data_IF_657051752273
#
_entry.id   IF_657051752273
#
_cell.length_a   1.000
_cell.length_b   1.000
_cell.length_c   1.000
_cell.angle_alpha   90.00
_cell.angle_beta   90.00
_cell.angle_gamma   90.00
#
_symmetry.space_group_name_H-M   'P 1'
#
loop_
_entity.id
_entity.type
_entity.pdbx_description
1 polymer ?
#
# COMPACT_ATOMS: atom_id res chain seq x y z
N UNK A 1 -14.67 -13.45 -19.64
CA UNK A 1 -13.83 -12.34 -19.65
C UNK A 1 -13.09 -12.02 -18.62
N UNK A 2 -12.01 -12.46 -17.85
CA UNK A 2 -10.87 -12.88 -16.99
C UNK A 2 -10.23 -11.19 -16.48
N UNK A 3 -10.62 -10.24 -15.63
CA UNK A 3 -10.19 -9.40 -15.54
C UNK A 3 -9.25 -9.77 -14.51
N UNK A 4 -7.48 -9.57 -15.34
CA UNK A 4 -6.52 -9.84 -14.60
C UNK A 4 -5.96 -8.96 -13.37
N UNK A 5 -6.02 -8.63 -12.37
CA UNK A 5 -5.03 -8.11 -11.19
C UNK A 5 -4.42 -7.75 -11.50
N UNK A 6 -4.67 -6.53 -11.61
CA UNK A 6 -3.43 -4.82 -11.93
C UNK A 6 -2.33 -5.14 -10.86
N UNK A 7 -1.62 -5.63 -11.16
CA UNK A 7 -0.23 -5.27 -10.88
C UNK A 7 0.27 -3.84 -11.21
N UNK A 8 0.23 -3.64 -10.48
CA UNK A 8 0.70 -1.37 -11.15
C UNK A 8 2.43 -1.89 -12.41
N UNK A 9 2.16 -1.72 -13.48
CA UNK A 9 3.06 -1.62 -14.29
C UNK A 9 4.08 -0.36 -14.17
N UNK A 10 5.00 -0.69 -13.50
CA UNK A 10 6.14 0.84 -13.48
C UNK A 10 6.63 0.84 -15.15
N UNK A 11 6.42 1.53 -16.16
CA UNK A 11 7.17 1.71 -17.08
C UNK A 11 8.17 2.85 -17.03
N UNK A 12 9.66 1.84 -17.71
CA UNK A 12 10.55 2.37 -17.43
C UNK A 12 11.29 3.19 -19.10
N UNK A 13 12.11 4.11 -19.51
CA UNK A 13 12.64 4.24 -20.08
C UNK A 13 14.11 4.41 -20.03
N UNK A 14 15.10 4.01 -21.18
CA UNK A 14 16.42 4.03 -20.59
C UNK A 14 17.16 5.55 -20.75
N UNK A 15 17.61 5.95 -19.97
CA UNK A 15 18.45 7.28 -20.13
C UNK A 15 19.62 6.84 -19.54
N UNK A 16 20.91 7.59 -20.20
CA UNK A 16 22.26 6.75 -19.63
C UNK A 16 22.59 7.07 -18.48
N UNK A 17 22.72 5.76 -17.66
CA UNK A 17 22.71 5.83 -16.63
C UNK A 17 21.83 5.43 -14.89
N UNK A 18 20.63 6.45 -15.79
CA UNK A 18 19.51 6.89 -15.10
C UNK A 18 17.99 6.62 -15.64
N UNK A 19 17.27 6.38 -15.25
CA UNK A 19 15.96 5.71 -15.96
C UNK A 19 14.92 6.62 -15.50
N UNK A 20 14.14 7.03 -15.96
CA UNK A 20 12.76 7.62 -15.82
C UNK A 20 12.08 6.38 -15.26
N UNK A 21 11.12 6.45 -14.24
CA UNK A 21 10.30 5.84 -13.38
C UNK A 21 8.54 6.50 -13.24
N UNK A 22 7.97 5.97 -13.31
CA UNK A 22 6.61 6.60 -13.05
C UNK A 22 5.55 5.63 -12.33
N UNK A 23 4.72 6.14 -11.42
CA UNK A 23 3.77 5.27 -11.02
C UNK A 23 2.27 5.76 -11.29
N UNK A 24 1.28 4.65 -10.89
CA UNK A 24 0.29 5.76 -11.00
C UNK A 24 -0.82 4.36 -9.86
N UNK A 25 -1.61 5.44 -9.41
CA UNK A 25 -2.06 4.80 -8.29
C UNK A 25 -3.77 5.65 -7.96
N UNK A 26 -4.40 4.93 -7.56
CA UNK A 26 -5.89 5.57 -7.69
C UNK A 26 -6.78 5.21 -6.10
N UNK A 27 -7.61 6.04 -5.87
CA UNK A 27 -8.49 6.10 -4.47
C UNK A 27 -10.04 6.58 -4.87
N UNK A 28 -10.79 6.03 -4.38
CA UNK A 28 -12.12 6.41 -4.82
C UNK A 28 -12.79 5.97 -3.04
N UNK A 29 -13.93 6.90 -2.87
CA UNK A 29 -13.95 7.06 -1.70
C UNK A 29 -15.17 8.59 -1.14
N UNK A 30 -15.37 8.74 -0.30
CA UNK A 30 -16.34 10.20 0.35
C UNK A 30 -15.21 10.59 1.17
N UNK A 31 -14.13 10.49 1.77
CA UNK A 31 -13.38 11.05 2.31
C UNK A 31 -12.58 12.30 1.98
N UNK A 32 -12.18 13.12 2.10
CA UNK A 32 -11.17 14.01 2.18
C UNK A 32 -9.86 13.43 1.75
N UNK A 33 -9.38 12.59 2.38
CA UNK A 33 -7.91 11.85 2.22
C UNK A 33 -7.79 11.16 1.32
N UNK A 34 -8.49 10.60 0.49
CA UNK A 34 -8.97 10.07 -0.76
C UNK A 34 -7.84 10.05 -1.72
N UNK A 35 -7.04 11.21 -2.26
CA UNK A 35 -6.06 12.18 -3.05
C UNK A 35 -4.37 11.73 -2.31
N UNK A 36 -4.51 11.91 -0.80
CA UNK A 36 -3.54 11.31 0.18
C UNK A 36 -3.51 10.03 -0.05
N UNK A 37 -4.30 9.18 -0.25
CA UNK A 37 -4.10 8.00 -0.40
C UNK A 37 -3.39 7.17 -1.88
N UNK A 38 -3.74 7.75 -2.82
CA UNK A 38 -3.65 7.62 -3.79
C UNK A 38 -2.11 8.29 -4.04
N UNK A 39 -2.12 9.18 -3.62
CA UNK A 39 -0.59 10.37 -4.06
C UNK A 39 0.63 8.72 -2.99
N UNK A 40 0.02 8.36 -1.50
CA UNK A 40 1.03 7.38 -1.13
C UNK A 40 1.19 6.51 -1.50
N UNK A 41 0.40 5.80 -2.18
CA UNK A 41 1.15 4.40 -2.59
C UNK A 41 1.71 4.92 -4.31
N UNK A 42 1.53 6.02 -4.77
CA UNK A 42 2.17 6.33 -6.38
C UNK A 42 3.79 6.41 -5.55
N UNK A 43 3.67 7.51 -4.45
CA UNK A 43 5.11 7.75 -3.93
C UNK A 43 5.79 6.56 -3.05
N UNK A 44 5.19 6.05 -3.07
CA UNK A 44 6.11 4.61 -2.39
C UNK A 44 6.38 3.55 -3.19
N UNK A 45 5.80 3.55 -4.31
CA UNK A 45 6.44 2.85 -5.69
C UNK A 45 7.74 3.65 -6.43
N UNK A 46 7.74 4.79 -6.21
CA UNK A 46 8.21 5.65 -6.55
C UNK A 46 9.86 5.44 -5.82
N UNK A 47 10.06 5.11 -4.05
CA UNK A 47 10.65 5.44 -3.23
C UNK A 47 11.26 3.57 -3.54
N UNK A 48 10.48 2.71 -3.51
CA UNK A 48 11.25 1.45 -4.12
C UNK A 48 11.46 1.05 -5.19
N UNK A 49 11.44 2.23 -6.23
CA UNK A 49 12.46 2.30 -7.14
C UNK A 49 13.94 2.90 -6.74
N UNK A 50 13.70 3.73 -5.75
CA UNK A 50 15.15 5.15 -5.08
C UNK A 50 14.98 5.85 -6.17
N UNK A 51 13.70 6.17 -6.37
CA UNK A 51 13.76 7.52 -7.38
C UNK A 51 13.70 8.69 -6.47
N UNK A 52 14.79 9.73 -6.94
CA UNK A 52 14.72 11.34 -6.44
C UNK A 52 13.84 12.37 -7.28
N UNK A 53 13.72 13.63 -7.12
CA UNK A 53 13.09 14.50 -8.42
C UNK A 53 11.96 14.14 -8.28
N UNK A 54 10.38 13.74 -7.32
CA UNK A 54 9.58 13.24 -7.86
C UNK A 54 8.23 15.01 -8.08
N UNK A 55 7.92 14.45 -9.51
CA UNK A 55 6.58 14.84 -9.86
C UNK A 55 5.67 14.58 -9.44
N UNK A 56 4.07 15.24 -9.42
CA UNK A 56 2.98 14.49 -9.69
C UNK A 56 1.80 15.11 -10.61
N UNK A 57 0.75 14.32 -11.52
CA UNK A 57 -0.31 14.79 -11.77
C UNK A 57 -1.52 14.19 -10.70
N UNK A 58 -2.62 14.56 -11.16
CA UNK A 58 -3.54 14.40 -10.37
C UNK A 58 -4.77 14.76 -11.13
N UNK A 59 -5.55 13.53 -11.31
CA UNK A 59 -6.92 13.92 -11.51
C UNK A 59 -8.26 13.30 -10.75
N UNK A 60 -9.04 14.38 -10.54
CA UNK A 60 -10.12 13.91 -9.56
C UNK A 60 -11.51 13.83 -10.28
N UNK A 61 -12.32 12.61 -10.46
CA UNK A 61 -13.40 12.52 -10.76
C UNK A 61 -14.46 12.27 -10.30
N UNK A 62 -15.54 13.01 -9.90
CA UNK A 62 -16.18 13.40 -9.52
C UNK A 62 -17.90 13.07 -10.37
N UNK A 63 -19.00 12.05 -9.23
CA UNK A 63 -20.17 12.04 -9.44
C UNK A 63 -20.79 13.32 -9.76
N UNK A 64 -22.17 13.35 -10.27
CA UNK A 64 -22.76 14.47 -10.41
C UNK A 64 -23.43 14.97 -8.96
N UNK A 65 -23.75 15.59 -8.48
CA UNK A 65 -24.10 16.77 -7.33
C UNK A 65 -22.66 16.49 -6.29
N UNK A 66 -21.14 16.19 -6.97
CA UNK A 66 -20.75 16.01 -5.74
C UNK A 66 -20.07 17.79 -5.41
N UNK A 67 -20.28 17.62 -3.86
CA UNK A 67 -20.41 19.61 -3.31
C UNK A 67 -18.68 19.90 -3.37
N UNK A 68 -19.14 21.31 -4.11
CA UNK A 68 -17.65 22.41 -4.22
C UNK A 68 -16.94 21.82 -3.07
N UNK A 69 -17.55 22.20 -1.86
CA UNK A 69 -16.44 22.37 -0.67
C UNK A 69 -15.65 20.85 -0.64
N UNK A 70 -16.22 20.25 -0.36
CA UNK A 70 -15.75 18.63 -0.46
C UNK A 70 -14.44 18.65 -1.35
N UNK A 71 -14.83 18.77 -2.97
CA UNK A 71 -13.67 19.14 -3.79
C UNK A 71 -12.80 19.60 -3.06
N UNK A 72 -12.72 20.99 -3.20
CA UNK A 72 -12.00 22.01 -2.67
C UNK A 72 -10.85 21.40 -1.43
N UNK A 73 -11.73 20.60 -0.54
CA UNK A 73 -10.93 19.98 0.50
C UNK A 73 -10.32 19.00 0.02
N UNK A 74 -10.15 18.01 -0.29
CA UNK A 74 -9.51 17.04 -0.94
C UNK A 74 -8.21 17.41 -1.88
N UNK A 75 -8.77 18.78 -2.86
CA UNK A 75 -7.46 19.74 -3.71
C UNK A 75 -6.37 20.08 -2.61
N UNK A 76 -6.79 20.79 -1.95
CA UNK A 76 -5.93 21.36 -0.55
C UNK A 76 -5.01 20.35 0.04
N UNK A 77 -5.70 19.35 0.67
CA UNK A 77 -5.25 17.80 1.12
C UNK A 77 -3.86 17.70 0.60
N UNK A 78 -4.13 17.36 -0.51
CA UNK A 78 -3.22 17.02 -1.82
C UNK A 78 -1.84 17.93 -1.85
N UNK A 79 -2.01 19.37 -2.02
CA UNK A 79 -1.62 20.18 -2.29
C UNK A 79 -0.43 20.71 -1.37
N UNK A 80 -0.98 20.66 0.42
CA UNK A 80 -0.83 20.56 1.34
C UNK A 80 0.81 19.01 1.17
N UNK A 81 0.02 18.26 1.12
CA UNK A 81 1.06 17.10 1.28
C UNK A 81 2.50 16.89 0.51
N UNK A 82 1.79 16.94 -0.84
CA UNK A 82 2.83 17.34 -1.94
C UNK A 82 4.16 18.56 -1.17
N UNK A 83 3.60 19.74 -0.78
CA UNK A 83 4.97 20.30 -0.19
C UNK A 83 5.30 20.03 1.17
N UNK A 84 4.61 19.46 1.58
CA UNK A 84 5.37 19.03 2.93
C UNK A 84 6.20 18.13 2.45
N UNK A 85 6.10 17.00 1.73
CA UNK A 85 6.98 15.84 0.89
C UNK A 85 8.23 15.89 0.07
N UNK A 86 7.92 17.85 -0.05
CA UNK A 86 9.10 18.08 -1.50
C UNK A 86 8.40 17.30 -2.93
N UNK A 87 7.50 16.99 -3.04
CA UNK A 87 7.10 16.87 -4.49
C UNK A 87 6.44 17.82 -5.47
N UNK A 88 6.78 18.47 -6.37
CA UNK A 88 6.55 18.81 -7.48
C UNK A 88 4.86 18.83 -7.99
N UNK A 89 4.46 19.19 -7.43
CA UNK A 89 2.52 19.01 -8.38
C UNK A 89 2.32 19.68 -9.65
N UNK A 90 2.60 19.16 -10.47
CA UNK A 90 2.86 20.03 -12.11
C UNK A 90 1.22 20.27 -12.65
N UNK A 91 0.57 19.38 -12.20
CA UNK A 91 -1.01 19.08 -12.53
C UNK A 91 -1.90 18.39 -12.21
N UNK A 92 -3.06 19.47 -11.77
CA UNK A 92 -4.48 19.10 -10.65
C UNK A 92 -5.48 19.52 -11.76
N UNK A 93 -6.37 18.50 -12.00
CA UNK A 93 -7.27 18.45 -13.04
C UNK A 93 -8.53 18.10 -12.15
N UNK A 94 -9.85 18.32 -12.46
CA UNK A 94 -11.22 17.46 -11.82
C UNK A 94 -12.47 17.86 -13.30
N UNK A 95 -12.57 16.17 -13.45
CA UNK A 95 -13.76 16.22 -14.17
C UNK A 95 -15.06 15.79 -13.79
N UNK A 96 -16.22 16.31 -13.78
CA UNK A 96 -17.62 15.90 -13.43
C UNK A 96 -17.94 14.21 -14.75
N UNK A 97 -18.07 13.46 -14.28
CA UNK A 97 -18.79 12.14 -14.96
C UNK A 97 -19.80 10.97 -14.65
N UNK A 98 -20.55 10.76 -15.30
CA UNK A 98 -21.60 10.10 -15.00
C UNK A 98 -21.22 8.56 -14.59
N UNK A 99 -19.99 8.30 -15.19
CA UNK A 99 -19.10 6.89 -14.55
C UNK A 99 -18.65 6.71 -13.35
N UNK A 100 -18.54 7.69 -12.01
CA UNK A 100 -17.91 7.66 -11.17
C UNK A 100 -19.61 7.94 -10.57
N UNK A 101 -19.72 6.45 -9.67
CA UNK A 101 -20.63 6.63 -8.80
C UNK A 101 -19.91 7.07 -7.25
N UNK A 102 -18.38 7.35 -7.01
CA UNK A 102 -17.93 7.87 -6.15
C UNK A 102 -17.00 8.70 -6.96
N UNK A 103 -16.10 9.81 -5.68
CA UNK A 103 -14.97 10.30 -6.06
C UNK A 103 -14.03 9.07 -6.21
N UNK A 104 -13.23 9.43 -7.23
CA UNK A 104 -12.05 9.08 -7.68
C UNK A 104 -11.11 9.84 -8.44
N UNK A 105 -9.88 9.19 -7.03
CA UNK A 105 -8.60 10.23 -7.70
C UNK A 105 -7.41 9.55 -8.18
N UNK A 106 -6.83 9.73 -9.24
CA UNK A 106 -5.84 9.48 -10.07
C UNK A 106 -4.67 10.01 -9.41
N UNK A 107 -3.49 9.49 -8.79
CA UNK A 107 -2.65 10.21 -9.10
C UNK A 107 -1.13 9.12 -10.03
N UNK A 108 -0.59 10.20 -10.57
CA UNK A 108 0.82 9.53 -11.27
C UNK A 108 1.70 9.95 -10.94
N UNK A 109 2.73 9.31 -10.15
CA UNK A 109 3.82 10.07 -9.62
C UNK A 109 5.04 9.67 -10.71
N UNK A 110 6.13 10.57 -11.29
CA UNK A 110 7.24 10.59 -12.17
C UNK A 110 8.47 10.97 -11.48
N UNK A 111 9.78 10.45 -11.81
CA UNK A 111 10.81 10.80 -10.85
C UNK A 111 12.02 9.77 -12.17
N UNK A 112 13.27 10.17 -11.31
CA UNK A 112 14.59 9.27 -11.95
C UNK A 112 14.97 8.49 -10.63
N UNK A 113 15.42 7.26 -11.29
CA UNK A 113 16.33 6.37 -10.40
C UNK A 113 17.37 5.35 -11.24
N UNK A 114 18.58 5.24 -10.00
CA UNK A 114 19.37 4.35 -11.00
C UNK A 114 18.46 3.20 -11.10
N UNK A 115 19.27 2.42 -12.02
CA UNK A 115 18.80 0.37 -12.48
C UNK A 115 19.45 -0.08 -11.52
N UNK A 116 18.54 -0.71 -10.89
CA UNK A 116 19.21 -1.81 -9.98
C UNK A 116 18.73 -3.23 -10.42
N UNK A 117 19.53 -4.23 -10.47
CA UNK A 117 18.68 -5.77 -10.77
C UNK A 117 18.13 -6.08 -9.51
N UNK A 118 16.81 -6.71 -9.74
CA UNK A 118 16.21 -7.84 -8.91
C UNK A 118 16.42 -8.60 -9.26
N UNK A 119 17.01 -9.61 -8.41
CA UNK A 119 17.72 -10.89 -8.39
C UNK A 119 17.25 -11.19 -6.71
N UNK A 120 15.69 -12.06 -7.10
CA UNK A 120 15.41 -13.40 -6.19
C UNK A 120 16.02 -14.70 -6.16
N UNK A 121 16.43 -15.49 -5.35
CA UNK A 121 16.36 -16.06 -5.34
C UNK A 121 16.10 -17.35 -3.95
N UNK A 122 15.81 -18.82 -4.53
CA UNK A 122 15.14 -19.47 -3.20
C UNK A 122 16.40 -19.46 -2.06
N UNK A 123 15.64 -19.49 -0.58
CA UNK A 123 16.73 -19.63 0.07
C UNK A 123 16.60 -17.84 1.16
N UNK A 124 16.54 -17.54 0.61
CA UNK A 124 16.29 -15.62 1.05
C UNK A 124 15.17 -15.36 1.71
N UNK A 125 15.17 -14.82 2.56
CA UNK A 125 14.07 -14.30 3.79
C UNK A 125 12.87 -13.57 3.35
N UNK A 126 11.83 -13.57 3.26
CA UNK A 126 11.45 -12.45 2.99
C UNK A 126 10.42 -11.71 4.81
N UNK A 127 11.22 -10.49 4.29
CA UNK A 127 10.81 -9.58 5.51
C UNK A 127 9.94 -8.17 5.18
N UNK A 128 8.95 -8.26 6.49
CA UNK A 128 7.73 -6.98 5.89
C UNK A 128 8.04 -6.19 7.17
N UNK A 129 7.56 -4.95 6.46
CA UNK A 129 8.42 -3.35 7.36
C UNK A 129 6.80 -3.08 7.13
N UNK A 130 6.64 -2.61 8.82
CA UNK A 130 5.50 -1.89 9.80
C UNK A 130 4.44 -2.46 9.67
N UNK A 131 2.94 -2.87 9.52
CA UNK A 131 2.19 -3.48 9.70
C UNK A 131 1.29 -4.13 8.48
N UNK A 132 0.53 -5.74 8.30
CA UNK A 132 -0.32 -6.45 7.49
C UNK A 132 -1.68 -4.99 7.75
N UNK A 133 -2.63 -4.77 7.02
CA UNK A 133 -3.54 -4.28 6.95
C UNK A 133 -3.38 -2.09 7.39
N UNK A 134 -2.70 -1.87 7.52
CA UNK A 134 -2.62 -0.48 7.84
C UNK A 134 -3.31 0.61 7.60
N UNK A 135 -2.40 0.74 6.11
CA UNK A 135 -3.54 1.43 5.12
C UNK A 135 -4.73 1.67 5.27
N UNK A 136 -5.32 0.51 5.35
CA UNK A 136 -7.03 0.09 4.77
C UNK A 136 -7.41 0.71 6.63
N UNK A 137 -7.01 0.10 7.36
CA UNK A 137 -8.08 0.68 8.49
C UNK A 137 -7.69 2.04 9.08
N UNK A 138 -6.60 2.97 8.55
CA UNK A 138 -6.91 4.40 8.30
C UNK A 138 -7.89 4.77 7.76
N UNK A 139 -8.08 4.11 6.05
CA UNK A 139 -9.42 4.42 5.31
C UNK A 139 -10.24 4.30 5.96
N UNK A 140 -10.45 3.17 6.37
CA UNK A 140 -11.94 2.65 7.43
C UNK A 140 -12.43 3.69 8.00
N UNK A 141 -11.45 4.06 8.97
CA UNK A 141 -11.31 5.01 9.93
C UNK A 141 -12.04 6.67 9.43
N UNK A 142 -11.19 7.03 7.87
CA UNK A 142 -11.74 8.11 7.33
C UNK A 142 -12.87 8.07 6.55
N UNK A 143 -13.44 7.24 6.09
CA UNK A 143 -14.45 6.96 5.23
C UNK A 143 -15.98 6.58 6.46
N UNK A 144 -15.94 6.15 7.76
CA UNK A 144 -16.17 5.65 8.15
C UNK A 144 -16.33 6.26 10.26
N UNK A 145 -15.82 7.70 9.91
CA UNK A 145 -15.06 8.27 11.26
C UNK A 145 -16.51 8.14 12.35
N UNK A 146 -17.76 8.55 12.01
CA UNK A 146 -18.88 9.20 12.84
C UNK A 146 -19.12 7.26 13.31
N UNK A 147 -19.40 6.53 12.38
CA UNK A 147 -19.91 5.10 13.20
C UNK A 147 -18.88 4.42 13.85
N UNK A 148 -17.24 4.43 13.47
CA UNK A 148 -16.28 4.13 14.24
C UNK A 148 -16.24 4.51 15.89
N UNK A 149 -16.50 6.29 16.01
CA UNK A 149 -16.91 7.26 17.07
C UNK A 149 -17.64 6.35 17.80
N UNK A 150 -18.80 6.03 17.55
CA UNK A 150 -20.12 5.47 18.02
C UNK A 150 -19.46 4.01 18.92
N UNK A 151 -18.85 3.65 18.35
CA UNK A 151 -18.45 1.97 18.76
C UNK A 151 -17.33 1.81 19.23
N UNK A 152 -15.98 2.59 19.25
CA UNK A 152 -14.49 2.74 20.08
C UNK A 152 -14.58 3.90 20.59
N UNK A 153 -13.77 3.59 21.75
CA UNK A 153 -13.17 5.08 22.67
C UNK A 153 -12.59 5.85 22.00
N UNK A 154 -12.68 7.21 22.52
CA UNK A 154 -11.85 8.30 21.59
C UNK A 154 -10.20 7.95 21.70
N UNK A 155 -9.64 7.69 22.40
CA UNK A 155 -8.50 7.54 23.12
C UNK A 155 -7.91 6.50 21.59
N UNK A 156 -8.75 5.05 21.61
CA UNK A 156 -8.70 3.99 20.08
C UNK A 156 -8.89 4.85 19.13
N UNK A 157 -9.84 5.71 18.91
CA UNK A 157 -9.74 6.54 17.43
C UNK A 157 -8.41 7.35 17.16
N UNK A 158 -8.17 7.99 18.07
CA UNK A 158 -6.97 8.90 18.31
C UNK A 158 -6.21 8.17 17.82
N UNK A 159 -5.78 7.18 18.77
CA UNK A 159 -4.73 6.21 18.10
C UNK A 159 -4.53 5.76 16.55
N UNK A 160 -5.51 5.35 15.48
CA UNK A 160 -5.60 5.22 14.42
C UNK A 160 -5.62 6.99 13.94
N UNK A 161 -5.89 7.60 13.85
CA UNK A 161 -5.53 8.75 13.34
C UNK A 161 -3.72 9.25 13.30
N UNK A 162 -3.13 8.87 14.15
CA UNK A 162 -1.46 9.03 14.54
C UNK A 162 -0.81 8.30 13.13
N UNK A 163 -1.74 7.16 13.25
CA UNK A 163 -0.99 5.84 12.21
C UNK A 163 -1.15 6.87 10.34
N UNK A 164 -2.04 7.68 10.69
CA UNK A 164 -2.06 8.18 8.95
C UNK A 164 -0.63 8.67 8.24
N UNK A 165 0.11 9.02 9.13
CA UNK A 165 1.43 9.47 8.84
C UNK A 165 2.45 8.02 8.57
N UNK A 166 1.51 6.90 8.73
CA UNK A 166 2.76 5.63 8.45
C UNK A 166 2.75 4.88 7.01
N UNK A 167 1.42 5.77 6.08
CA UNK A 167 1.27 4.88 5.11
C UNK A 167 2.06 5.49 3.92
N UNK A 168 3.14 6.36 4.24
CA UNK A 168 4.12 6.79 3.34
C UNK A 168 5.27 5.81 3.56
N UNK A 169 6.28 5.67 2.64
CA UNK A 169 7.62 5.04 2.43
C UNK A 169 8.29 5.93 3.79
N UNK A 170 9.20 5.38 4.40
CA UNK A 170 10.26 5.84 5.25
C UNK A 170 11.49 5.68 5.39
N UNK A 171 12.37 5.85 6.38
CA UNK A 171 14.00 5.34 6.42
C UNK A 171 14.26 3.93 6.30
N UNK A 172 12.97 3.02 6.62
CA UNK A 172 13.18 1.59 5.79
C UNK A 172 13.56 1.54 4.58
N UNK A 173 13.14 2.27 3.50
CA UNK A 173 13.69 1.35 2.25
C UNK A 173 15.18 2.13 1.82
N UNK A 174 15.54 3.87 2.27
CA UNK A 174 17.25 3.88 2.19
C UNK A 174 18.07 2.83 3.21
N UNK A 175 17.68 2.68 4.04
CA UNK A 175 18.31 1.84 5.07
C UNK A 175 18.59 0.23 4.79
N UNK A 176 17.48 0.12 4.08
CA UNK A 176 17.35 -1.60 3.62
C UNK A 176 18.10 -1.85 2.13
N UNK A 177 18.54 -0.54 1.05
CA UNK A 177 19.56 -0.35 0.45
C UNK A 177 20.82 -0.09 1.03
N UNK A 178 21.35 0.62 1.96
CA UNK A 178 22.27 0.49 2.03
C UNK A 178 22.61 -0.96 3.16
N UNK A 179 22.09 -2.00 3.43
CA UNK A 179 22.31 -3.64 3.60
C UNK A 179 22.64 -4.50 2.44
N UNK A 180 22.22 -3.97 0.66
CA UNK A 180 22.23 -4.06 -0.32
C UNK A 180 21.21 -5.09 -0.33
N UNK A 181 19.74 -4.41 0.02
CA UNK A 181 18.27 -5.33 -0.48
C UNK A 181 18.12 -4.75 -1.88
N UNK A 182 17.72 -4.71 -2.76
CA UNK A 182 17.35 -4.02 -3.92
C UNK A 182 15.99 -4.84 -4.53
N UNK A 183 15.60 -6.03 -3.89
CA UNK A 183 13.95 -6.04 -3.90
C UNK A 183 12.99 -5.54 -3.06
N UNK A 184 11.89 -4.29 -3.34
CA UNK A 184 11.63 -4.03 -2.40
C UNK A 184 9.66 -4.42 -3.06
N UNK A 185 8.42 -4.34 -2.44
CA UNK A 185 7.31 -4.75 -2.77
C UNK A 185 6.03 -4.11 -2.27
N UNK A 186 5.78 -3.37 -2.20
CA UNK A 186 4.96 -2.48 -1.98
C UNK A 186 3.34 -3.56 -1.27
N UNK A 187 2.77 -3.12 -0.36
CA UNK A 187 1.45 -4.28 0.29
C UNK A 187 0.29 -3.09 -0.24
N UNK A 188 -0.04 -3.00 -1.25
CA UNK A 188 -1.40 -2.29 -1.90
C UNK A 188 -2.67 -3.05 -1.73
N UNK A 189 -3.34 -3.34 -3.09
CA UNK A 189 -4.70 -3.68 -2.96
C UNK A 189 -4.88 -5.20 -2.85
N UNK A 190 -5.31 -5.62 -2.17
CA UNK A 190 -5.55 -7.44 -1.63
C UNK A 190 -4.31 -7.88 -0.82
N UNK A 191 -4.15 -6.60 -0.11
CA UNK A 191 -3.47 -6.92 1.36
C UNK A 191 -1.66 -7.79 1.06
N UNK A 192 -1.47 -8.03 2.25
CA UNK A 192 -0.19 -9.19 2.36
C UNK A 192 -0.55 -10.46 1.40
N UNK A 193 -1.56 -11.21 1.34
CA UNK A 193 -1.67 -12.41 0.40
C UNK A 193 -1.63 -11.86 -0.78
N UNK A 194 -2.37 -10.82 -1.48
CA UNK A 194 -2.03 -10.61 -2.73
C UNK A 194 -0.61 -10.20 -2.89
N UNK A 195 0.12 -9.12 -2.68
CA UNK A 195 1.79 -8.94 -2.56
C UNK A 195 2.69 -10.30 -2.07
N UNK A 196 2.38 -11.16 -1.28
CA UNK A 196 2.71 -12.61 -1.62
C UNK A 196 3.03 -13.17 -2.69
N UNK A 197 1.66 -13.70 -3.70
CA UNK A 197 1.30 -14.03 -4.98
C UNK A 197 1.92 -13.41 -5.46
N UNK A 198 1.88 -12.28 -5.77
CA UNK A 198 2.67 -11.45 -6.93
C UNK A 198 4.42 -11.77 -6.66
N UNK A 199 4.68 -11.23 -5.82
CA UNK A 199 6.09 -11.52 -5.05
C UNK A 199 6.71 -12.73 -5.70
N UNK A 200 6.23 -13.99 -5.55
CA UNK A 200 6.46 -15.41 -6.15
C UNK A 200 6.05 -15.32 -7.70
N UNK A 201 5.10 -14.77 -8.04
CA UNK A 201 4.75 -15.40 -9.70
C UNK A 201 5.85 -14.36 -9.99
N UNK A 202 6.38 -13.06 -10.07
CA UNK A 202 7.19 -12.19 -10.62
C UNK A 202 8.77 -13.07 -10.37
N UNK A 203 8.70 -13.34 -9.14
CA UNK A 203 10.20 -13.99 -9.07
C UNK A 203 10.26 -15.66 -9.57
N UNK A 204 8.96 -15.96 -10.36
CA UNK A 204 8.98 -17.59 -10.88
C UNK A 204 9.67 -18.92 -10.34
N UNK A 205 9.54 -18.13 -8.82
CA UNK A 205 9.49 -19.14 -7.68
C UNK A 205 8.34 -19.32 -6.87
N UNK A 206 8.72 -20.38 -6.10
CA UNK A 206 7.67 -20.08 -4.27
C UNK A 206 8.31 -19.77 -3.25
N UNK A 207 7.23 -19.55 -2.34
CA UNK A 207 7.67 -19.08 -0.63
C UNK A 207 6.89 -19.75 0.35
N UNK A 208 7.37 -19.76 1.09
CA UNK A 208 6.51 -20.37 2.30
C UNK A 208 6.51 -19.31 3.38
N UNK A 209 5.57 -18.80 3.79
CA UNK A 209 5.26 -17.83 5.43
C UNK A 209 4.83 -18.35 6.34
N UNK A 210 4.77 -17.69 7.41
CA UNK A 210 4.58 -18.03 8.98
C UNK A 210 3.30 -17.06 9.47
N UNK A 211 2.01 -17.62 9.19
CA UNK A 211 1.33 -16.64 9.24
C UNK A 211 1.36 -15.62 10.72
N UNK A 212 1.67 -16.41 11.63
CA UNK A 212 1.92 -15.81 13.13
C UNK A 212 2.96 -14.36 13.01
N UNK A 213 3.54 -14.96 12.07
CA UNK A 213 4.82 -13.71 12.07
C UNK A 213 4.56 -12.35 11.17
N UNK A 214 3.64 -12.51 10.65
CA UNK A 214 2.72 -11.58 10.22
C UNK A 214 2.24 -10.46 10.82
N UNK A 215 3.15 -9.10 11.51
CA UNK A 215 2.87 -8.47 12.52
C UNK A 215 1.49 -7.52 11.47
N UNK A 216 0.41 -7.50 12.41
CA UNK A 216 -0.96 -7.01 12.18
C UNK A 216 -1.36 -6.18 14.09
N UNK A 217 -1.55 -4.93 13.97
CA UNK A 217 -1.82 -4.06 14.78
C UNK A 217 -3.71 -4.38 15.62
N UNK A 218 -3.47 -4.28 17.22
CA UNK A 218 -4.83 -4.88 17.69
C UNK A 218 -5.58 -3.71 16.98
N UNK A 219 -5.46 -2.71 16.81
CA UNK A 219 -6.59 -1.79 16.16
C UNK A 219 -7.05 -2.03 15.32
N UNK A 220 -6.14 -2.62 14.47
CA UNK A 220 -6.61 -3.51 12.34
C UNK A 220 -7.41 -4.55 12.87
N UNK A 221 -7.15 -5.57 13.85
CA UNK A 221 -8.03 -6.67 14.04
C UNK A 221 -9.55 -6.20 14.50
N UNK A 222 -9.18 -5.13 15.60
CA UNK A 222 -10.51 -4.49 16.07
C UNK A 222 -11.59 -3.88 15.17
N UNK A 223 -10.96 -3.23 14.55
CA UNK A 223 -11.66 -2.94 13.18
C UNK A 223 -11.92 -3.98 12.06
N UNK A 224 -11.28 -4.40 11.75
CA UNK A 224 -11.73 -5.92 10.80
C UNK A 224 -12.63 -6.79 11.43
N UNK A 225 -12.52 -6.75 12.29
CA UNK A 225 -14.05 -7.34 13.07
C UNK A 225 -14.91 -6.85 12.99
N UNK A 226 -14.90 -5.87 13.22
CA UNK A 226 -16.44 -5.00 13.31
C UNK A 226 -17.27 -4.72 12.09
N UNK A 227 -16.13 -5.09 10.82
CA UNK A 227 -16.66 -5.04 9.52
C UNK A 227 -16.73 -6.21 8.50
N UNK A 228 -16.81 -7.35 9.66
CA UNK A 228 -16.56 -8.43 9.28
C UNK A 228 -15.03 -8.62 8.10
N UNK A 229 -14.14 -8.12 7.79
CA UNK A 229 -13.28 -8.34 6.89
C UNK A 229 -11.68 -8.96 7.79
N UNK A 230 -11.16 -9.68 6.63
CA UNK A 230 -9.98 -10.41 6.79
C UNK A 230 -8.26 -8.97 6.46
N UNK A 231 -8.12 -8.61 7.81
CA UNK A 231 -6.95 -8.31 7.94
C UNK A 231 -6.00 -8.40 6.83
N UNK A 232 -5.59 -9.51 6.11
CA UNK A 232 -4.29 -9.95 5.80
C UNK A 232 -5.01 -9.45 3.83
N UNK A 233 -5.95 -9.83 4.02
CA UNK A 233 -6.27 -9.36 2.73
C UNK A 233 -7.03 -7.63 2.47
N UNK A 234 -6.54 -6.86 3.24
CA UNK A 234 -6.95 -5.42 3.40
C UNK A 234 -5.24 -4.97 3.05
N UNK A 235 -5.54 -3.75 2.14
CA UNK A 235 -4.29 -2.69 1.97
C UNK A 235 -3.37 -2.36 2.69
N UNK A 236 -1.94 -2.23 2.45
CA UNK A 236 -1.19 -1.82 3.70
C UNK A 236 -0.59 -1.01 3.11
N UNK A 237 -1.03 0.35 2.38
CA UNK A 237 -0.10 1.25 2.10
C UNK A 237 0.91 1.49 3.09
N UNK A 238 2.31 1.91 2.66
CA UNK A 238 3.68 2.20 3.24
C UNK A 238 4.06 0.71 3.97
N UNK A 239 3.39 -0.51 3.94
CA UNK A 239 4.41 -1.47 4.37
C UNK A 239 4.77 -2.06 2.90
N UNK A 240 5.71 -2.51 3.39
CA UNK A 240 6.70 -3.31 2.05
C UNK A 240 7.22 -4.67 2.58
N UNK A 241 6.92 -5.85 1.66
CA UNK A 241 7.57 -6.96 1.54
C UNK A 241 9.43 -6.43 1.09
N UNK A 242 10.18 -7.24 1.25
CA UNK A 242 11.80 -7.24 1.30
C UNK A 242 12.50 -8.69 1.08
N UNK A 243 13.23 -8.51 0.13
CA UNK A 243 13.95 -9.53 0.26
C UNK A 243 15.38 -9.99 -0.13
N UNK A 244 15.71 -10.64 1.49
CA UNK A 244 17.16 -10.63 1.99
C UNK A 244 18.11 -11.55 2.03
N UNK A 245 18.93 -11.77 2.16
CA UNK A 245 20.05 -13.15 2.07
C UNK A 245 20.13 -13.17 4.05
N UNK A 246 20.01 -12.28 4.57
CA UNK A 246 20.17 -12.51 5.58
C UNK A 246 18.76 -11.65 6.52
N UNK A 247 17.54 -12.08 6.32
CA UNK A 247 16.21 -11.23 6.92
C UNK A 247 16.17 -10.68 8.33
N UNK A 248 17.13 -11.70 8.69
CA UNK A 248 17.12 -11.41 10.80
C UNK A 248 18.04 -10.35 10.89
N UNK A 249 18.99 -10.33 10.49
CA UNK A 249 20.15 -8.93 10.37
C UNK A 249 19.17 -7.63 9.72
N UNK A 250 18.88 -7.56 8.50
CA UNK A 250 17.69 -6.91 8.18
C UNK A 250 16.65 -5.91 8.88
N UNK A 251 16.09 -7.12 9.79
CA UNK A 251 14.80 -6.70 10.49
C UNK A 251 15.33 -6.34 11.97
N UNK A 252 16.33 -6.82 12.30
CA UNK A 252 17.09 -6.34 13.66
C UNK A 252 17.80 -4.72 13.56
N UNK A 253 18.18 -4.51 12.29
CA UNK A 253 18.57 -2.90 12.30
C UNK A 253 17.60 -2.24 12.11
N UNK A 254 16.54 -2.21 11.17
CA UNK A 254 15.35 -1.51 10.90
C UNK A 254 14.52 -1.37 12.45
N UNK A 255 14.40 -2.14 13.25
CA UNK A 255 13.91 -2.28 14.75
C UNK A 255 14.95 -1.66 15.67
N UNK A 256 16.57 -1.83 15.41
CA UNK A 256 16.99 -0.60 16.13
C UNK A 256 16.59 0.88 16.06
N UNK A 257 16.76 1.30 14.84
CA UNK A 257 15.71 2.40 14.27
C UNK A 257 14.79 3.15 14.57
N UNK A 258 14.18 2.08 15.29
CA UNK A 258 12.71 2.38 15.22
C UNK A 258 11.61 2.10 15.04
N UNK A 259 12.02 1.57 13.25
CA UNK A 259 11.04 0.94 12.05
C UNK A 259 10.75 -0.48 12.52
N UNK A 260 9.50 -0.55 12.68
CA UNK A 260 9.47 -2.24 12.45
C UNK A 260 9.24 -3.13 11.36
N UNK A 261 9.94 -4.03 12.00
CA UNK A 261 10.34 -4.92 11.15
C UNK A 261 10.29 -6.63 11.18
N UNK A 262 9.91 -7.86 10.44
CA UNK A 262 9.30 -9.04 10.73
C UNK A 262 10.19 -9.96 9.91
N UNK A 263 11.13 -11.00 10.20
CA UNK A 263 11.08 -12.16 8.89
C UNK A 263 9.69 -13.05 9.54
N UNK A 264 8.90 -12.65 7.91
CA UNK A 264 7.62 -13.69 8.03
C UNK A 264 7.89 -14.85 7.35
N UNK A 265 9.07 -15.32 6.38
CA UNK A 265 8.76 -16.11 5.76
C UNK A 265 10.36 -16.20 4.82
N UNK A 266 10.34 -16.97 4.03
CA UNK A 266 11.49 -16.87 2.85
C UNK A 266 11.01 -18.16 1.56
N UNK A 267 11.92 -17.92 0.12
CA UNK A 267 11.54 -17.86 -0.82
C UNK A 267 12.17 -19.84 -1.17
N UNK A 268 11.25 -20.27 -1.95
CA UNK A 268 11.48 -21.69 -1.91
C UNK A 268 11.62 -22.01 -3.20
N UNK A 269 12.56 -22.86 -3.84
CA UNK A 269 12.82 -23.62 -4.94
C UNK A 269 11.65 -24.37 -6.17
N UNK A 270 10.50 -24.44 -5.46
CA UNK A 270 9.41 -24.68 -6.00
C UNK A 270 8.46 -23.55 -6.63
N UNK A 271 7.66 -24.17 -6.93
CA UNK A 271 6.49 -22.76 -7.37
C UNK A 271 5.01 -22.77 -6.51
N UNK A 272 5.30 -23.39 -4.82
CA UNK A 272 4.28 -23.26 -4.24
C UNK A 272 4.46 -22.25 -3.11
N UNK A 273 2.78 -21.45 -3.33
CA UNK A 273 2.87 -20.30 -2.43
C UNK A 273 2.64 -20.61 -1.16
N UNK A 274 2.89 -21.21 -0.15
CA UNK A 274 2.52 -21.59 0.67
C UNK A 274 2.21 -20.97 2.51
N UNK A 275 1.32 -21.19 3.09
CA UNK A 275 0.97 -20.01 4.33
C UNK A 275 1.17 -21.01 5.33
N UNK A 276 1.50 -20.98 6.43
CA UNK A 276 2.08 -22.07 7.43
C UNK A 276 0.93 -21.36 8.77
N UNK A 277 0.11 -21.62 9.75
CA UNK A 277 -0.73 -21.43 11.08
C UNK A 277 -0.39 -22.58 11.80
N UNK A 278 1.20 -22.48 12.56
CA UNK A 278 1.06 -23.68 13.46
C UNK A 278 0.72 -24.99 12.59
N UNK A 279 0.47 -25.91 12.85
CA UNK A 279 0.07 -27.21 12.00
C UNK A 279 -0.23 -27.56 10.65
N UNK A 280 -1.37 -26.02 10.54
CA UNK A 280 -2.04 -26.05 9.32
C UNK A 280 -1.35 -25.24 7.83
N UNK A 281 -1.58 -26.06 7.39
CA UNK A 281 -0.53 -25.69 5.63
C UNK A 281 -1.54 -25.38 4.52
N UNK A 282 -1.87 -24.32 4.33
CA UNK A 282 -2.47 -23.79 2.92
C UNK A 282 -1.91 -23.58 2.14
N UNK A 283 -2.47 -23.06 0.58
CA UNK A 283 -1.65 -22.53 -0.19
C UNK A 283 -2.64 -20.69 -0.30
N UNK A 284 -1.83 -20.24 -0.61
CA UNK A 284 -2.34 -18.82 -0.92
C UNK A 284 -2.71 -18.49 -2.25
N UNK A 285 -4.25 -18.28 -2.10
CA UNK A 285 -5.35 -18.17 -3.34
C UNK A 285 -4.75 -17.00 -4.31
N UNK A 286 -5.08 -16.67 -5.59
CA UNK A 286 -4.98 -15.70 -6.40
C UNK A 286 -5.46 -14.44 -6.11
N UNK A 287 -4.86 -13.61 -5.66
CA UNK A 287 -5.31 -12.10 -5.47
C UNK A 287 -7.05 -11.87 -5.56
N UNK A 288 -7.89 -11.66 -4.73
CA UNK A 288 -9.26 -11.02 -4.21
C UNK A 288 -8.91 -9.70 -4.30
N UNK A 289 -10.17 -9.17 -4.91
CA UNK A 289 -10.57 -7.97 -4.47
C UNK A 289 -9.96 -7.40 -3.07
N UNK A 290 -9.65 -6.35 -2.97
CA UNK A 290 -9.06 -6.07 -1.23
C UNK A 290 -10.51 -5.80 -0.49
N UNK A 291 -10.21 -6.14 0.91
CA UNK A 291 -11.55 -6.46 1.66
C UNK A 291 -12.27 -4.88 2.20
N UNK A 292 -11.46 -3.82 1.62
CA UNK A 292 -11.96 -2.61 1.55
C UNK A 292 -13.14 -1.75 0.68
N UNK A 293 -12.77 -2.73 -0.26
CA UNK A 293 -14.26 -2.25 -1.11
C UNK A 293 -15.54 -2.93 -0.94
N UNK A 294 -15.60 -4.01 0.36
CA UNK A 294 -16.85 -4.11 1.05
C UNK A 294 -17.53 -2.92 1.78
N UNK A 295 -16.61 -2.18 2.42
CA UNK A 295 -17.14 -0.80 3.00
C UNK A 295 -17.14 0.19 1.83
N UNK A 296 -16.44 0.60 0.87
CA UNK A 296 -17.14 1.81 -0.15
C UNK A 296 -18.40 1.25 -0.88
N UNK A 297 -18.09 -0.11 -1.12
CA UNK A 297 -19.32 -0.39 -2.11
C UNK A 297 -20.73 -0.38 -1.67
N UNK A 298 -20.89 -0.15 0.00
CA UNK A 298 -22.29 0.25 0.81
C UNK A 298 -22.67 1.61 0.63
N UNK A 299 -22.79 2.11 -0.35
CA UNK A 299 -23.10 3.38 -0.36
C UNK A 299 -24.93 2.90 -0.30
N UNK A 300 -25.58 3.16 0.49
CA UNK A 300 -27.19 3.02 0.84
C UNK A 300 -27.80 3.80 -0.60
N UNK A 301 -27.91 2.71 -1.98
CA UNK A 301 -28.98 2.89 -3.00
C UNK A 301 -30.10 3.56 -2.10
N UNK A 302 -30.45 4.95 -2.00
CA UNK A 302 -31.62 5.54 -1.28
C UNK A 302 -32.78 4.55 -1.98
N UNK A 303 -33.40 4.60 -1.13
CA UNK A 303 -34.52 4.20 -0.58
C UNK A 303 -35.93 5.11 -1.45
#
# INVERSE_FOLDING_TARGET
MTVEGNGHKMMSTKLQGERAVSATAFACGQSKEIGVHALAESLNELAAAGAGAVEARVHIMIPDGYGRPRLAAVQKLIEKVCGARGVTLIFLEQYKTPAAALPLVSVTCTGTAEYTDRVIRPGQDIVLTKWAGLGGMVRILQEKEDELEERFAPAFIKQIKEYAGEIFAGEELPAARQMGVSVFCQVTEGGIFAALWNLAREAETGLSVDMKKIPVRQETIEVCENYRLNPYQLMSAGSFLMVADNGRELARELTGHGMKAAVIGRMTDNNDKVIQNGEEIRFIDRPAPDELNKILGHTKRGE
#
